data_IF_340347336689
#
_entry.id   IF_340347336689
#
_cell.length_a   1.000
_cell.length_b   1.000
_cell.length_c   1.000
_cell.angle_alpha   90.00
_cell.angle_beta   90.00
_cell.angle_gamma   90.00
#
_symmetry.space_group_name_H-M   'P 1'
#
loop_
_entity.id
_entity.type
_entity.pdbx_description
1 polymer ?
#
# COMPACT_ATOMS: atom_id res chain seq x y z
N UNK A 1 26.67 29.44 -46.17
CA UNK A 1 26.68 30.28 -44.48
C UNK A 1 25.21 30.74 -44.08
N UNK A 2 24.37 31.60 -44.39
CA UNK A 2 22.99 31.86 -44.08
C UNK A 2 21.85 30.65 -44.21
N UNK A 3 21.89 29.61 -44.78
CA UNK A 3 21.20 28.43 -44.84
C UNK A 3 21.28 27.07 -44.03
N UNK A 4 22.93 27.27 -43.45
CA UNK A 4 22.82 26.39 -42.27
C UNK A 4 22.35 26.98 -40.80
N UNK A 5 22.51 28.26 -40.82
CA UNK A 5 22.14 29.27 -39.76
C UNK A 5 21.00 28.90 -39.04
N UNK A 6 19.73 29.16 -40.71
CA UNK A 6 18.57 28.75 -40.60
C UNK A 6 17.87 27.25 -40.49
N UNK A 7 18.94 26.36 -41.18
CA UNK A 7 18.07 25.06 -40.39
C UNK A 7 18.92 24.65 -39.17
N UNK A 8 19.80 25.24 -38.91
CA UNK A 8 20.15 25.33 -37.13
C UNK A 8 19.41 25.50 -36.18
N UNK A 9 19.02 26.58 -36.00
CA UNK A 9 17.64 27.51 -35.35
C UNK A 9 16.38 26.40 -35.46
N UNK A 10 16.38 25.86 -36.70
CA UNK A 10 14.99 25.16 -36.46
C UNK A 10 15.27 24.12 -35.64
N UNK A 11 16.40 23.46 -35.87
CA UNK A 11 16.42 21.91 -35.24
C UNK A 11 16.74 22.35 -33.74
N UNK A 12 17.78 23.62 -33.25
CA UNK A 12 17.29 24.16 -31.91
C UNK A 12 16.25 24.37 -31.04
N UNK A 13 15.02 25.01 -31.66
CA UNK A 13 13.92 25.42 -31.47
C UNK A 13 13.03 24.02 -31.02
N UNK A 14 13.26 22.83 -32.36
CA UNK A 14 12.33 21.33 -32.60
C UNK A 14 12.80 20.65 -31.20
N UNK A 15 14.09 20.99 -30.66
CA UNK A 15 14.77 20.13 -30.02
C UNK A 15 14.60 20.33 -28.13
N UNK A 16 14.24 22.00 -28.26
CA UNK A 16 13.72 22.54 -27.02
C UNK A 16 12.53 22.40 -26.63
N UNK A 17 11.20 22.32 -28.06
CA UNK A 17 10.15 22.29 -27.85
C UNK A 17 10.05 20.10 -27.47
N UNK A 18 10.42 19.57 -27.90
CA UNK A 18 10.45 18.40 -27.53
C UNK A 18 11.14 17.91 -25.96
N UNK A 19 11.85 18.90 -25.42
CA UNK A 19 12.50 18.80 -24.31
C UNK A 19 11.62 19.06 -23.26
N UNK A 20 10.77 20.05 -24.03
CA UNK A 20 9.45 20.59 -22.69
C UNK A 20 8.40 19.87 -22.56
N UNK A 21 8.19 19.45 -23.81
CA UNK A 21 6.73 18.08 -23.80
C UNK A 21 6.94 17.08 -23.00
N UNK A 22 8.58 16.44 -23.18
CA UNK A 22 9.20 15.19 -22.39
C UNK A 22 8.87 15.61 -20.94
N UNK A 23 9.23 16.62 -20.33
CA UNK A 23 9.32 17.41 -18.93
C UNK A 23 8.08 17.08 -18.66
N UNK A 24 7.25 17.52 -19.47
CA UNK A 24 5.95 17.55 -18.88
C UNK A 24 5.25 16.26 -18.65
N UNK A 25 5.82 15.04 -19.46
CA UNK A 25 5.00 14.29 -19.34
C UNK A 25 5.88 12.85 -18.42
N UNK A 26 6.29 13.48 -18.12
CA UNK A 26 7.65 12.82 -16.93
C UNK A 26 7.21 13.76 -15.59
N UNK A 27 6.41 14.64 -15.97
CA UNK A 27 6.07 14.85 -14.22
C UNK A 27 4.34 14.41 -14.45
N UNK A 28 3.72 13.97 -14.65
CA UNK A 28 2.73 14.09 -15.10
C UNK A 28 2.51 12.17 -14.77
N UNK A 29 3.38 11.30 -15.36
CA UNK A 29 3.72 10.14 -14.83
C UNK A 29 4.26 10.51 -13.38
N UNK A 30 5.18 11.06 -13.14
CA UNK A 30 5.54 10.95 -11.65
C UNK A 30 5.22 11.04 -10.69
N UNK A 31 3.26 12.38 -11.13
CA UNK A 31 2.33 12.42 -9.92
C UNK A 31 1.58 10.95 -9.85
N UNK A 32 1.20 10.25 -11.14
CA UNK A 32 0.23 9.51 -10.96
C UNK A 32 1.12 8.20 -10.38
N UNK A 33 2.55 7.85 -10.53
CA UNK A 33 3.38 6.71 -9.60
C UNK A 33 3.02 7.30 -8.17
N UNK A 34 3.41 8.51 -7.61
CA UNK A 34 3.36 9.10 -6.08
C UNK A 34 2.02 8.79 -5.81
N UNK A 35 1.09 8.83 -6.14
CA UNK A 35 -0.15 8.57 -6.02
C UNK A 35 -0.64 6.97 -5.64
N UNK A 36 -0.64 6.50 -6.59
CA UNK A 36 -0.59 5.08 -6.67
C UNK A 36 0.20 4.70 -5.38
N UNK A 37 1.07 4.62 -5.21
CA UNK A 37 2.12 4.67 -4.09
C UNK A 37 1.48 5.35 -2.80
N UNK A 38 1.18 6.13 -2.61
CA UNK A 38 0.31 6.82 -1.32
C UNK A 38 -1.47 5.86 -1.27
N UNK A 39 -1.89 5.17 -2.26
CA UNK A 39 -3.24 4.45 -1.95
C UNK A 39 -2.46 2.95 -1.47
N UNK A 40 -1.42 2.29 -2.27
CA UNK A 40 -0.63 1.41 -1.59
C UNK A 40 -0.93 1.57 -0.12
N UNK A 41 0.36 2.66 0.51
CA UNK A 41 0.94 2.54 1.20
C UNK A 41 -0.63 3.12 2.65
N UNK A 42 -1.94 3.29 2.06
CA UNK A 42 -2.66 3.82 2.43
C UNK A 42 -3.47 2.33 3.42
N UNK A 43 -3.48 2.07 2.63
CA UNK A 43 -4.29 0.34 2.30
C UNK A 43 -3.51 -0.33 2.95
N UNK A 44 -2.22 -0.40 2.88
CA UNK A 44 -1.58 -1.55 3.69
C UNK A 44 -1.48 -1.57 5.07
N UNK A 45 -1.45 0.22 5.57
CA UNK A 45 -1.71 0.43 6.83
C UNK A 45 -3.17 0.08 7.00
N UNK A 46 -4.37 0.41 6.48
CA UNK A 46 -5.60 -0.07 6.99
C UNK A 46 -5.70 -1.92 7.15
N UNK A 47 -4.70 -2.25 6.40
CA UNK A 47 -5.04 -4.03 6.68
C UNK A 47 -3.68 -4.25 8.00
N UNK A 48 -2.87 -3.68 8.06
CA UNK A 48 -2.57 -4.05 9.21
C UNK A 48 -2.96 -3.30 10.45
N UNK A 49 -3.55 -2.70 10.79
CA UNK A 49 -4.52 -1.85 11.38
C UNK A 49 -5.69 -3.30 11.56
N UNK A 50 -7.01 -3.21 10.57
CA UNK A 50 -7.41 -4.52 10.82
C UNK A 50 -6.74 -5.76 11.28
N UNK A 51 -5.94 -5.84 10.95
CA UNK A 51 -4.89 -7.45 11.25
C UNK A 51 -4.75 -7.16 13.36
N UNK A 52 -4.54 -6.26 13.39
CA UNK A 52 -4.10 -5.86 15.15
C UNK A 52 -5.53 -5.81 15.50
N UNK A 53 -6.12 -5.18 15.39
CA UNK A 53 -7.83 -5.41 15.71
C UNK A 53 -8.25 -6.69 15.81
N UNK A 54 -8.47 -7.59 14.33
CA UNK A 54 -8.62 -9.39 14.99
C UNK A 54 -7.68 -9.48 15.67
N UNK A 55 -6.61 -9.67 15.87
CA UNK A 55 -5.98 -10.11 16.92
C UNK A 55 -6.08 -9.97 18.12
N UNK A 56 -6.34 -8.50 18.17
CA UNK A 56 -7.19 -8.33 19.40
C UNK A 56 -8.20 -8.83 20.44
N UNK A 57 -9.29 -9.26 19.20
CA UNK A 57 -10.49 -9.54 19.28
C UNK A 57 -9.92 -11.09 19.27
N UNK A 58 -9.22 -11.43 18.80
CA UNK A 58 -8.97 -12.87 19.00
C UNK A 58 -7.96 -13.45 19.97
N UNK A 59 -7.67 -12.84 20.95
CA UNK A 59 -6.42 -13.11 22.06
C UNK A 59 -7.12 -13.89 22.79
N UNK A 60 -6.44 -15.27 22.96
CA UNK A 60 -6.83 -16.28 24.01
C UNK A 60 -7.19 -16.02 25.26
N UNK A 61 -6.89 -14.94 26.09
CA UNK A 61 -7.13 -14.27 27.01
C UNK A 61 -8.37 -13.86 27.26
N UNK A 62 -9.15 -13.28 26.02
CA UNK A 62 -10.33 -12.53 25.86
C UNK A 62 -11.26 -13.92 25.59
N UNK A 63 -11.21 -14.87 24.58
CA UNK A 63 -11.68 -15.74 24.03
C UNK A 63 -12.18 -16.82 25.41
N UNK A 64 -11.19 -16.87 26.59
CA UNK A 64 -11.59 -17.47 27.72
C UNK A 64 -12.31 -17.11 28.91
N UNK A 65 -11.96 -15.75 29.14
CA UNK A 65 -12.58 -14.96 29.69
C UNK A 65 -14.39 -14.65 29.08
N UNK A 66 -14.21 -14.99 28.35
CA UNK A 66 -15.64 -15.02 27.65
C UNK A 66 -16.37 -16.38 27.38
N UNK A 67 -15.88 -17.12 27.26
CA UNK A 67 -15.87 -18.84 27.75
C UNK A 67 -16.85 -18.99 28.75
N UNK A 68 -15.51 -18.62 30.02
CA UNK A 68 -15.83 -18.55 31.74
C UNK A 68 -16.89 -18.18 32.15
N UNK A 69 -17.12 -16.56 31.27
CA UNK A 69 -18.00 -15.93 32.37
C UNK A 69 -19.75 -15.63 31.37
N UNK A 70 -19.37 -16.16 30.60
CA UNK A 70 -21.25 -16.30 29.17
C UNK A 70 -21.41 -18.20 28.61
N UNK A 71 -20.31 -18.70 28.97
CA UNK A 71 -20.70 -19.96 28.34
C UNK A 71 -19.96 -20.97 29.51
N UNK A 72 -20.23 -20.60 31.05
CA UNK A 72 -19.56 -21.37 31.35
C UNK A 72 -18.78 -22.90 31.32
N UNK A 73 -18.14 -22.22 30.34
CA UNK A 73 -17.15 -23.70 29.75
C UNK A 73 -15.39 -23.58 30.37
N UNK A 74 -15.29 -24.68 31.04
CA UNK A 74 -14.12 -24.37 31.73
C UNK A 74 -12.86 -24.94 30.88
N UNK A 75 -11.72 -24.97 31.40
CA UNK A 75 -10.40 -26.00 30.68
C UNK A 75 -10.93 -27.62 31.32
N UNK A 76 -10.79 -28.51 30.31
CA UNK A 76 -11.36 -29.82 30.52
C UNK A 76 -10.11 -30.24 31.29
N UNK A 77 -10.13 -31.00 32.30
CA UNK A 77 -9.14 -31.79 33.25
C UNK A 77 -8.04 -32.74 32.57
N UNK A 78 -7.49 -33.34 32.81
CA UNK A 78 -6.48 -33.50 32.35
C UNK A 78 -7.10 -35.54 31.87
N UNK A 79 -7.71 -35.74 32.77
CA UNK A 79 -7.96 -36.94 32.84
C UNK A 79 -9.45 -37.25 31.78
N UNK A 80 -9.62 -35.98 31.20
CA UNK A 80 -11.13 -36.12 30.36
C UNK A 80 -10.42 -35.62 28.83
N UNK A 81 -9.23 -35.89 28.53
CA UNK A 81 -8.77 -36.09 27.29
C UNK A 81 -7.78 -37.03 27.09
N UNK A 82 -8.88 -37.90 25.92
CA UNK A 82 -8.66 -39.40 25.77
C UNK A 82 -7.37 -39.13 24.26
N UNK A 83 -6.43 -39.39 24.46
CA UNK A 83 -5.63 -39.24 23.32
C UNK A 83 -5.91 -40.21 22.65
N UNK A 84 -6.16 -40.02 21.16
CA UNK A 84 -6.04 -40.86 20.35
C UNK A 84 -4.64 -41.26 19.96
#
# INVERSE_FOLDING_TARGET
MRWLVGTACAVLGLMAAAQVWLSHQRYELAQQHQDVLRQMNAERKALQQLRLEMASITRPERLRELAERRLDMHPPRPEQVVRL
#
